data_IF_426419443199
#
_entry.id   IF_426419443199
#
_cell.length_a   1.000
_cell.length_b   1.000
_cell.length_c   1.000
_cell.angle_alpha   90.00
_cell.angle_beta   90.00
_cell.angle_gamma   90.00
#
_symmetry.space_group_name_H-M   'P 1'
#
loop_
_entity.id
_entity.type
_entity.pdbx_description
1 polymer ?
#
# COMPACT_ATOMS: atom_id res chain seq x y z
N UNK A 1 -30.58 151.75 71.94
CA UNK A 1 -30.48 150.80 72.50
C UNK A 1 -31.67 149.49 72.35
N UNK A 2 -32.37 149.76 71.46
CA UNK A 2 -33.66 148.70 71.00
C UNK A 2 -33.23 148.10 70.11
N UNK A 3 -32.37 148.50 69.26
CA UNK A 3 -32.18 147.22 67.83
C UNK A 3 -31.11 146.07 68.24
N UNK A 4 -30.06 146.24 69.14
CA UNK A 4 -28.99 145.43 69.09
C UNK A 4 -29.89 144.39 70.09
N UNK A 5 -30.84 144.04 70.70
CA UNK A 5 -31.68 143.30 71.25
C UNK A 5 -32.15 142.41 70.53
N UNK A 6 -32.65 143.11 69.51
CA UNK A 6 -33.33 142.19 68.25
C UNK A 6 -32.28 141.63 67.41
N UNK A 7 -31.18 142.16 67.31
CA UNK A 7 -30.15 140.90 66.77
C UNK A 7 -29.79 139.70 67.24
N UNK A 8 -29.66 139.73 69.16
CA UNK A 8 -29.04 139.17 69.70
C UNK A 8 -30.16 138.11 69.63
N UNK A 9 -31.68 138.38 69.97
CA UNK A 9 -32.57 137.18 69.75
C UNK A 9 -32.41 136.23 68.95
N UNK A 10 -32.28 137.53 67.20
CA UNK A 10 -32.17 136.84 66.00
C UNK A 10 -30.89 135.71 66.15
N UNK A 11 -30.00 135.89 66.36
CA UNK A 11 -28.60 135.31 66.19
C UNK A 11 -28.52 134.21 67.18
N UNK A 12 -29.46 134.21 68.52
CA UNK A 12 -29.54 132.86 69.35
C UNK A 12 -30.71 131.96 68.75
N UNK A 13 -31.53 132.68 67.56
CA UNK A 13 -32.59 131.65 67.19
C UNK A 13 -31.96 130.93 66.06
N UNK A 14 -31.52 131.55 65.30
CA UNK A 14 -30.84 131.13 64.02
C UNK A 14 -29.37 130.16 64.33
N UNK A 15 -28.76 130.22 65.11
CA UNK A 15 -27.84 129.06 66.25
C UNK A 15 -28.48 128.03 66.20
N UNK A 16 -29.90 127.87 67.20
CA UNK A 16 -30.69 127.31 67.65
C UNK A 16 -31.04 126.25 66.59
N UNK A 17 -31.19 127.09 65.74
CA UNK A 17 -31.97 126.43 64.47
C UNK A 17 -30.60 125.14 63.76
N UNK A 18 -29.58 125.90 63.53
CA UNK A 18 -28.71 125.36 63.06
C UNK A 18 -28.44 124.63 64.20
N UNK A 19 -28.09 124.50 65.58
CA UNK A 19 -28.26 123.37 66.45
C UNK A 19 -29.05 122.08 65.90
N UNK A 20 -29.91 122.79 66.41
CA UNK A 20 -30.93 121.36 65.75
C UNK A 20 -30.47 120.63 64.22
N UNK A 21 -30.51 121.50 63.17
CA UNK A 21 -30.72 121.12 61.51
C UNK A 21 -29.44 120.00 62.17
N UNK A 22 -28.00 120.67 62.52
CA UNK A 22 -26.94 119.70 62.69
C UNK A 22 -27.29 118.33 63.57
N UNK A 23 -27.72 118.58 64.94
CA UNK A 23 -28.28 117.46 65.37
C UNK A 23 -29.09 116.59 64.39
N UNK A 24 -30.16 117.20 63.87
CA UNK A 24 -30.95 115.75 62.92
C UNK A 24 -30.28 115.09 61.98
N UNK A 25 -29.48 115.58 61.47
CA UNK A 25 -28.25 115.33 60.40
C UNK A 25 -27.32 114.50 60.83
N UNK A 26 -26.86 114.57 62.45
CA UNK A 26 -26.11 113.50 62.75
C UNK A 26 -26.67 112.24 63.07
N UNK A 27 -27.83 112.51 63.64
CA UNK A 27 -28.91 111.42 64.42
C UNK A 27 -29.03 110.70 62.91
N UNK A 28 -29.88 110.67 61.78
CA UNK A 28 -29.70 110.93 60.66
C UNK A 28 -28.61 109.96 59.87
N UNK A 29 -27.72 110.57 60.16
CA UNK A 29 -26.08 109.85 59.95
C UNK A 29 -25.94 108.28 60.69
N UNK A 30 -26.25 109.10 61.92
CA UNK A 30 -25.67 107.70 62.99
C UNK A 30 -26.73 106.83 62.90
N UNK A 31 -28.73 107.29 62.38
CA UNK A 31 -28.62 105.91 62.45
C UNK A 31 -28.50 105.15 60.56
N UNK A 32 -28.35 105.78 59.58
CA UNK A 32 -27.71 105.19 58.82
C UNK A 32 -26.58 104.13 58.61
N UNK A 33 -25.67 104.50 59.56
CA UNK A 33 -23.96 104.15 59.67
C UNK A 33 -24.76 103.17 60.33
N UNK A 34 -25.57 102.45 61.49
CA UNK A 34 -25.87 101.69 62.27
C UNK A 34 -26.35 100.98 61.28
N UNK A 35 -27.68 101.45 60.14
CA UNK A 35 -28.20 100.24 59.71
C UNK A 35 -27.37 99.57 58.47
N UNK A 36 -26.19 100.24 58.36
CA UNK A 36 -25.15 99.74 57.32
C UNK A 36 -24.45 98.82 58.22
N UNK A 37 -23.79 99.17 59.15
CA UNK A 37 -23.12 98.48 60.02
C UNK A 37 -23.81 96.96 60.50
N UNK A 38 -25.13 97.26 60.80
CA UNK A 38 -26.28 95.82 60.81
C UNK A 38 -25.84 95.02 59.79
N UNK A 39 -25.99 95.80 58.35
CA UNK A 39 -26.38 95.28 57.15
C UNK A 39 -24.65 94.40 56.79
N UNK A 40 -23.80 94.77 56.84
CA UNK A 40 -22.58 94.30 57.09
C UNK A 40 -22.45 92.88 58.08
N UNK A 41 -22.78 93.67 59.46
CA UNK A 41 -22.97 92.34 60.07
C UNK A 41 -23.69 91.16 59.61
N UNK A 42 -24.88 90.93 58.86
CA UNK A 42 -25.91 90.08 58.76
C UNK A 42 -25.18 89.44 57.31
N UNK A 43 -24.67 90.57 56.23
CA UNK A 43 -23.63 89.84 55.16
C UNK A 43 -22.17 89.06 55.84
N UNK A 44 -21.96 89.38 56.77
CA UNK A 44 -20.56 88.75 57.65
C UNK A 44 -20.85 87.54 58.27
N UNK A 45 -22.11 87.58 58.66
CA UNK A 45 -22.68 86.30 59.45
C UNK A 45 -23.12 84.91 57.83
N UNK A 46 -23.68 85.66 57.01
CA UNK A 46 -24.59 84.95 55.83
C UNK A 46 -22.67 84.11 55.12
N UNK A 47 -21.97 85.28 55.15
CA UNK A 47 -20.64 84.47 54.02
C UNK A 47 -20.09 83.56 55.27
N UNK A 48 -19.92 83.58 56.08
CA UNK A 48 -19.04 82.75 57.37
C UNK A 48 -19.93 81.47 57.44
N UNK A 49 -21.11 81.61 57.47
CA UNK A 49 -22.28 79.95 57.06
C UNK A 49 -21.68 79.90 55.98
N UNK A 50 -22.05 80.22 54.57
CA UNK A 50 -21.93 79.69 52.98
C UNK A 50 -20.25 78.89 53.49
N UNK A 51 -19.33 79.93 53.65
CA UNK A 51 -18.12 79.35 53.63
C UNK A 51 -17.92 78.09 54.82
N UNK A 52 -18.69 77.82 55.71
CA UNK A 52 -18.53 76.92 56.84
C UNK A 52 -19.35 76.02 56.34
N UNK A 53 -20.42 75.61 55.53
CA UNK A 53 -21.54 74.86 54.54
C UNK A 53 -20.33 73.87 53.35
N UNK A 54 -19.61 75.10 52.64
CA UNK A 54 -19.19 74.54 51.59
C UNK A 54 -17.47 74.00 52.04
N UNK A 55 -16.71 74.15 53.33
CA UNK A 55 -15.95 73.47 54.06
C UNK A 55 -15.97 72.04 54.14
N UNK A 56 -17.31 71.72 55.09
CA UNK A 56 -17.98 70.68 55.07
C UNK A 56 -18.26 69.94 54.21
N UNK A 57 -18.81 70.46 52.77
CA UNK A 57 -18.85 69.56 51.72
C UNK A 57 -17.57 69.11 50.67
N UNK A 58 -16.71 69.84 50.97
CA UNK A 58 -15.24 69.54 50.80
C UNK A 58 -14.60 68.92 51.32
N UNK A 59 -14.94 68.26 52.71
CA UNK A 59 -14.56 67.52 53.56
C UNK A 59 -14.74 65.95 53.39
N UNK A 60 -16.19 66.24 53.09
CA UNK A 60 -16.94 65.00 52.83
C UNK A 60 -16.64 64.38 51.88
N UNK A 61 -16.72 65.67 50.22
CA UNK A 61 -15.84 65.11 49.42
C UNK A 61 -14.92 64.66 49.20
N UNK A 62 -13.79 65.20 50.19
CA UNK A 62 -12.42 64.59 50.03
C UNK A 62 -12.14 63.04 50.66
N UNK A 63 -13.04 62.74 51.55
CA UNK A 63 -12.95 62.02 52.32
C UNK A 63 -14.33 60.87 51.81
N UNK A 64 -14.66 61.14 50.69
CA UNK A 64 -15.12 59.84 50.29
C UNK A 64 -14.03 59.61 49.24
N UNK A 65 -13.54 60.48 48.65
CA UNK A 65 -12.83 60.13 47.46
C UNK A 65 -11.57 59.71 47.92
N UNK A 66 -11.13 60.13 49.01
CA UNK A 66 -10.10 58.95 49.87
C UNK A 66 -10.31 57.95 50.16
N UNK A 67 -12.05 57.41 50.33
CA UNK A 67 -12.22 56.12 50.82
C UNK A 67 -12.00 55.38 49.10
N UNK A 68 -13.35 55.92 48.18
CA UNK A 68 -12.82 55.38 46.95
C UNK A 68 -11.46 55.16 46.27
N UNK A 69 -10.32 56.04 46.95
CA UNK A 69 -9.07 55.50 46.03
C UNK A 69 -8.46 54.56 46.97
N UNK A 70 -8.72 54.23 48.26
CA UNK A 70 -8.61 53.42 48.91
C UNK A 70 -9.08 52.13 48.25
N UNK A 71 -9.79 52.12 47.92
CA UNK A 71 -10.99 50.93 47.75
C UNK A 71 -10.49 50.17 46.37
N UNK A 72 -10.56 51.31 45.43
CA UNK A 72 -9.35 51.03 44.02
C UNK A 72 -8.12 50.66 44.04
N UNK A 73 -7.28 50.87 45.12
CA UNK A 73 -5.91 50.53 45.38
C UNK A 73 -5.58 49.14 45.48
N UNK A 74 -6.90 49.12 46.82
CA UNK A 74 -6.93 47.28 47.53
C UNK A 74 -7.33 46.39 46.32
N UNK A 75 -8.41 46.71 45.67
CA UNK A 75 -8.50 46.10 44.53
C UNK A 75 -7.51 45.73 43.25
N UNK A 76 -6.71 46.86 42.61
CA UNK A 76 -5.62 46.89 41.90
C UNK A 76 -4.70 46.21 42.15
N UNK A 77 -4.41 46.07 43.78
CA UNK A 77 -3.09 45.12 44.53
C UNK A 77 -3.89 43.51 44.01
N UNK A 78 -4.98 43.47 44.10
CA UNK A 78 -5.54 42.00 44.02
C UNK A 78 -5.50 42.01 42.83
N UNK A 79 -5.82 42.52 41.75
CA UNK A 79 -5.79 42.07 40.40
C UNK A 79 -4.22 42.02 39.71
N UNK A 80 -3.32 42.76 39.95
CA UNK A 80 -1.88 42.61 40.01
C UNK A 80 -1.39 41.00 40.61
N UNK A 81 -1.79 41.08 41.59
CA UNK A 81 -1.41 39.70 42.38
C UNK A 81 -1.82 38.42 41.51
N UNK A 82 -3.31 38.33 41.43
CA UNK A 82 -3.75 37.30 41.03
C UNK A 82 -3.30 37.42 39.09
N UNK A 83 -2.95 38.59 38.32
CA UNK A 83 -2.51 38.48 36.82
C UNK A 83 -0.44 37.78 37.12
N UNK A 84 0.36 37.92 38.08
CA UNK A 84 1.31 37.66 38.76
C UNK A 84 1.36 36.26 38.31
N UNK A 85 0.22 35.43 39.17
CA UNK A 85 0.37 34.17 39.65
C UNK A 85 -0.18 33.44 38.50
N UNK A 86 -1.26 34.00 37.69
CA UNK A 86 -1.70 33.22 36.23
C UNK A 86 -0.46 33.26 35.41
N UNK A 87 0.25 34.04 35.33
CA UNK A 87 1.45 34.42 34.67
C UNK A 87 2.29 33.59 34.43
N UNK A 88 2.49 33.79 35.81
CA UNK A 88 3.92 32.16 36.63
C UNK A 88 2.91 31.27 36.07
N UNK A 89 2.10 30.86 36.02
CA UNK A 89 1.36 29.87 35.78
C UNK A 89 1.24 28.86 34.56
N UNK A 90 1.39 29.74 33.70
CA UNK A 90 1.05 30.04 31.86
C UNK A 90 2.33 29.62 31.37
N UNK A 91 3.71 30.20 32.09
CA UNK A 91 4.74 30.18 32.25
C UNK A 91 5.30 28.60 32.39
N UNK A 92 5.01 28.53 33.52
CA UNK A 92 5.13 26.58 34.47
C UNK A 92 4.54 26.27 32.83
N UNK A 93 3.10 26.33 32.59
CA UNK A 93 2.66 25.35 31.73
C UNK A 93 3.24 24.98 30.46
N UNK A 94 3.81 26.21 29.84
CA UNK A 94 4.52 26.27 28.59
C UNK A 94 5.58 25.84 28.79
N UNK A 95 6.24 25.68 29.72
CA UNK A 95 7.83 25.07 30.47
C UNK A 95 7.42 23.20 29.73
N UNK A 96 6.87 22.84 30.99
CA UNK A 96 6.06 21.52 31.02
C UNK A 96 5.68 21.40 29.70
N UNK A 97 4.65 21.71 28.80
CA UNK A 97 4.61 21.38 27.57
C UNK A 97 6.04 21.66 26.75
N UNK A 98 6.67 22.48 26.50
CA UNK A 98 8.08 22.10 25.66
C UNK A 98 9.33 21.01 26.35
N UNK A 99 9.27 21.14 27.31
CA UNK A 99 9.92 19.66 28.22
C UNK A 99 9.47 18.37 27.39
N UNK A 100 8.02 18.53 27.61
CA UNK A 100 7.14 16.96 26.88
C UNK A 100 7.61 16.76 25.73
N UNK A 101 7.40 17.87 24.90
CA UNK A 101 7.29 17.80 23.18
C UNK A 101 8.90 17.47 22.62
N UNK A 102 9.72 18.00 23.45
CA UNK A 102 11.30 18.09 23.02
C UNK A 102 11.40 15.94 23.70
N UNK A 103 10.93 15.62 24.87
CA UNK A 103 11.04 14.24 25.14
C UNK A 103 10.24 13.44 23.74
N UNK A 104 9.03 13.71 23.45
CA UNK A 104 8.45 13.05 22.80
C UNK A 104 9.24 13.09 21.40
N UNK A 105 9.23 13.83 20.77
CA UNK A 105 10.33 14.22 19.72
C UNK A 105 11.97 13.29 19.70
N UNK A 106 12.45 13.43 20.83
CA UNK A 106 13.87 12.43 20.59
C UNK A 106 13.26 10.84 20.86
N UNK A 107 12.35 10.49 21.53
CA UNK A 107 12.21 9.23 21.47
C UNK A 107 11.09 8.91 20.45
N UNK A 108 10.79 9.93 19.49
CA UNK A 108 10.18 9.45 17.93
C UNK A 108 11.22 9.32 16.91
N UNK A 109 12.21 10.36 17.13
CA UNK A 109 13.51 10.02 16.46
C UNK A 109 14.48 8.78 16.67
N UNK A 110 14.59 8.19 17.97
CA UNK A 110 14.93 6.96 18.87
C UNK A 110 14.09 5.78 17.76
N UNK A 111 12.43 5.89 17.84
CA UNK A 111 11.96 5.28 17.07
C UNK A 111 12.05 4.68 15.71
N UNK A 112 12.40 6.15 15.03
CA UNK A 112 12.43 5.88 13.59
C UNK A 112 13.71 5.76 13.22
N UNK A 113 15.34 5.53 14.14
CA UNK A 113 16.35 5.43 13.74
C UNK A 113 15.99 3.65 13.86
N UNK A 114 15.52 2.93 14.59
CA UNK A 114 15.42 1.86 15.48
C UNK A 114 14.53 1.36 14.05
N UNK A 115 13.15 1.70 13.39
CA UNK A 115 12.72 1.49 12.77
C UNK A 115 13.53 1.45 10.98
N UNK A 116 14.30 2.37 10.49
CA UNK A 116 15.18 2.66 9.59
C UNK A 116 16.14 1.44 9.55
N UNK A 117 16.73 1.04 10.58
CA UNK A 117 17.49 -0.23 10.56
C UNK A 117 17.29 -1.52 10.89
N UNK A 118 15.89 -1.79 11.11
CA UNK A 118 15.21 -3.03 11.04
C UNK A 118 14.41 -3.09 9.63
N UNK A 119 14.33 -2.22 8.98
CA UNK A 119 13.79 -1.66 7.65
C UNK A 119 15.37 -2.51 6.61
N UNK A 120 16.03 -1.79 7.04
CA UNK A 120 17.40 -2.20 6.31
C UNK A 120 17.95 -3.37 6.52
N UNK A 121 18.05 -4.16 7.61
CA UNK A 121 17.99 -5.55 8.27
C UNK A 121 16.94 -6.98 6.95
N UNK A 122 16.08 -6.08 7.35
CA UNK A 122 15.19 -7.03 6.71
C UNK A 122 15.31 -6.90 4.80
N UNK A 123 15.43 -6.10 4.33
CA UNK A 123 16.09 -5.36 2.92
C UNK A 123 17.24 -6.71 2.56
N UNK A 124 18.37 -6.67 2.90
CA UNK A 124 19.17 -7.50 3.21
C UNK A 124 19.03 -9.18 3.19
N UNK A 125 18.04 -9.52 4.34
CA UNK A 125 17.73 -11.23 4.44
C UNK A 125 17.30 -10.96 3.47
N UNK A 126 16.19 -10.47 3.14
CA UNK A 126 15.20 -10.54 2.00
C UNK A 126 16.03 -11.09 1.02
N UNK A 127 16.96 -10.22 -0.03
CA UNK A 127 18.03 -10.01 -1.08
C UNK A 127 18.53 -11.28 -1.00
N UNK A 128 19.15 -11.91 0.15
CA UNK A 128 19.67 -13.10 0.36
C UNK A 128 18.74 -14.18 0.29
N UNK A 129 17.45 -14.15 0.70
CA UNK A 129 16.72 -15.27 0.66
C UNK A 129 16.11 -15.28 -1.13
N UNK A 130 16.21 -14.26 -1.55
CA UNK A 130 15.87 -14.20 -2.80
C UNK A 130 16.81 -14.90 -4.18
N UNK A 131 17.73 -14.74 -3.34
CA UNK A 131 19.30 -15.21 -4.51
C UNK A 131 18.86 -16.66 -3.95
N UNK A 132 18.88 -17.65 -2.45
CA UNK A 132 18.74 -18.80 -2.51
C UNK A 132 17.57 -19.38 -2.78
N UNK A 133 16.18 -18.85 -3.02
CA UNK A 133 15.28 -19.17 -4.02
C UNK A 133 15.80 -19.45 -5.68
N UNK A 134 16.60 -18.63 -5.69
CA UNK A 134 17.07 -18.13 -7.28
C UNK A 134 17.72 -19.38 -7.78
N UNK A 135 18.97 -19.68 -6.72
CA UNK A 135 20.24 -20.84 -6.95
C UNK A 135 18.89 -22.41 -6.84
N UNK A 136 18.20 -22.92 -6.04
CA UNK A 136 17.39 -24.01 -5.97
C UNK A 136 16.71 -23.99 -6.90
N UNK A 137 15.55 -22.35 -7.68
CA UNK A 137 15.12 -23.04 -8.06
C UNK A 137 15.55 -23.27 -10.26
N UNK A 138 16.98 -23.18 -9.74
CA UNK A 138 18.25 -23.04 -10.90
C UNK A 138 18.35 -24.57 -10.95
N UNK A 139 18.82 -25.32 -9.73
CA UNK A 139 19.35 -26.61 -9.10
C UNK A 139 18.06 -27.24 -9.51
N UNK A 140 16.72 -27.10 -9.26
CA UNK A 140 16.04 -27.87 -9.54
C UNK A 140 15.09 -28.18 -11.14
N UNK A 141 15.15 -27.04 -12.16
CA UNK A 141 15.40 -27.12 -13.18
C UNK A 141 16.57 -27.71 -13.53
N UNK A 142 18.03 -28.15 -13.86
CA UNK A 142 18.65 -28.95 -14.03
C UNK A 142 18.83 -30.16 -13.64
N UNK A 143 18.07 -30.15 -12.55
CA UNK A 143 17.49 -31.60 -12.59
C UNK A 143 16.39 -31.96 -13.25
N UNK A 144 15.56 -31.47 -13.52
CA UNK A 144 13.96 -31.88 -14.27
C UNK A 144 14.63 -31.77 -15.34
N UNK A 145 15.43 -31.59 -16.29
CA UNK A 145 16.59 -31.53 -17.63
C UNK A 145 17.26 -33.02 -17.61
N UNK A 146 17.69 -33.36 -16.83
CA UNK A 146 18.60 -34.46 -16.41
C UNK A 146 17.28 -35.63 -15.91
N UNK A 147 16.14 -35.54 -15.56
CA UNK A 147 15.45 -36.64 -15.46
C UNK A 147 14.52 -36.46 -16.67
N UNK A 148 14.12 -35.55 -17.45
CA UNK A 148 13.75 -35.82 -18.84
C UNK A 148 14.53 -36.56 -19.62
N UNK A 149 15.66 -36.11 -20.00
CA UNK A 149 16.44 -36.89 -20.38
C UNK A 149 17.28 -38.31 -20.03
N UNK A 150 17.19 -38.88 -19.32
CA UNK A 150 17.13 -40.03 -18.23
C UNK A 150 16.12 -40.96 -18.75
N UNK A 151 14.80 -40.25 -18.59
CA UNK A 151 12.93 -40.74 -18.74
C UNK A 151 13.67 -41.74 -20.08
N UNK A 152 13.66 -40.62 -21.18
CA UNK A 152 13.73 -40.01 -22.84
C UNK A 152 14.65 -41.78 -23.13
N UNK A 153 15.89 -41.73 -22.46
CA UNK A 153 17.08 -42.87 -22.39
C UNK A 153 16.42 -43.97 -22.29
N UNK A 154 15.76 -44.36 -21.23
CA UNK A 154 15.16 -45.43 -20.73
C UNK A 154 13.91 -45.68 -21.08
N UNK A 155 13.28 -44.90 -21.30
CA UNK A 155 11.74 -45.57 -22.19
C UNK A 155 12.39 -45.79 -23.81
N UNK A 156 13.27 -44.75 -24.33
CA UNK A 156 14.05 -45.71 -25.53
C UNK A 156 14.86 -46.91 -25.59
N UNK A 157 15.18 -47.26 -24.72
CA UNK A 157 16.37 -48.72 -24.51
C UNK A 157 15.62 -49.45 -24.33
N UNK A 158 14.00 -49.20 -23.17
CA UNK A 158 13.32 -50.65 -23.08
C UNK A 158 12.18 -50.93 -24.16
N UNK A 159 12.10 -49.69 -25.25
CA UNK A 159 11.22 -49.73 -26.47
C UNK A 159 12.14 -50.55 -27.33
N UNK A 160 13.38 -50.51 -27.51
CA UNK A 160 14.07 -50.95 -28.47
C UNK A 160 14.32 -52.42 -27.92
N UNK A 161 14.32 -53.33 -26.84
CA UNK A 161 14.30 -54.77 -26.30
C UNK A 161 12.55 -54.60 -26.60
N UNK A 162 12.06 -54.43 -26.41
CA UNK A 162 10.49 -55.01 -27.15
C UNK A 162 10.07 -55.04 -28.51
N UNK A 163 10.78 -54.09 -29.30
CA UNK A 163 11.33 -54.44 -30.89
C UNK A 163 11.87 -54.90 -31.26
N UNK A 164 12.81 -55.71 -30.50
CA UNK A 164 13.72 -56.44 -31.01
C UNK A 164 13.30 -58.17 -30.99
N UNK A 165 12.16 -58.35 -29.96
CA UNK A 165 11.39 -59.21 -29.59
C UNK A 165 10.15 -59.63 -30.31
N UNK A 166 9.29 -58.12 -31.03
CA UNK A 166 8.38 -58.10 -31.94
C UNK A 166 8.80 -58.36 -33.43
N UNK A 167 10.18 -57.47 -33.49
CA UNK A 167 10.85 -57.97 -35.08
C UNK A 167 11.19 -59.63 -35.03
N UNK A 168 11.71 -60.43 -34.20
CA UNK A 168 11.45 -61.54 -34.48
C UNK A 168 10.74 -62.52 -34.59
N UNK A 169 9.53 -62.23 -33.80
CA UNK A 169 7.91 -62.81 -34.22
C UNK A 169 7.28 -62.70 -35.84
N UNK A 170 7.93 -61.33 -35.94
CA UNK A 170 7.58 -61.15 -37.50
C UNK A 170 7.94 -61.68 -38.19
N UNK A 171 9.46 -62.10 -38.12
CA UNK A 171 10.66 -62.72 -38.84
C UNK A 171 10.01 -64.14 -38.81
N UNK A 172 9.67 -64.77 -37.73
CA UNK A 172 9.09 -66.34 -37.53
C UNK A 172 7.54 -66.16 -38.58
N UNK A 173 6.61 -65.37 -38.21
CA UNK A 173 5.49 -65.50 -39.29
C UNK A 173 5.44 -65.33 -40.42
N UNK A 174 6.83 -64.72 -41.02
CA UNK A 174 6.81 -64.81 -42.74
C UNK A 174 7.97 -65.71 -42.92
N UNK A 175 8.98 -66.54 -41.80
CA UNK A 175 8.93 -67.87 -42.63
C UNK A 175 7.81 -68.72 -42.42
N UNK A 176 6.95 -68.95 -41.16
CA UNK A 176 5.14 -69.63 -41.64
C UNK A 176 5.07 -69.49 -42.59
N UNK A 177 4.61 -68.43 -42.99
CA UNK A 177 3.84 -68.02 -44.43
C UNK A 177 3.99 -68.34 -46.02
N UNK A 178 5.56 -68.04 -45.66
CA UNK A 178 6.65 -68.91 -46.69
C UNK A 178 6.25 -70.10 -47.20
N UNK A 179 6.58 -71.29 -46.12
CA UNK A 179 6.49 -72.58 -46.30
C UNK A 179 5.41 -72.98 -46.48
N UNK A 180 4.12 -72.05 -46.16
CA UNK A 180 2.24 -72.20 -46.49
C UNK A 180 2.40 -72.05 -48.32
N UNK A 181 3.31 -71.52 -48.27
CA UNK A 181 3.54 -70.96 -50.45
C UNK A 181 4.23 -72.13 -51.32
N UNK A 182 3.89 -73.27 -50.41
CA UNK A 182 4.65 -74.21 -51.18
C UNK A 182 5.65 -73.82 -51.50
N UNK A 183 6.69 -72.77 -51.37
CA UNK A 183 7.89 -72.44 -51.81
C UNK A 183 8.97 -72.91 -51.24
N UNK A 184 9.60 -73.72 -51.83
CA UNK A 184 11.16 -74.92 -51.26
C UNK A 184 11.72 -73.90 -50.49
N UNK A 185 12.30 -73.72 -49.48
CA UNK A 185 13.51 -73.09 -48.55
C UNK A 185 14.81 -73.21 -49.41
N UNK A 186 15.47 -72.56 -50.18
CA UNK A 186 16.86 -73.13 -50.25
C UNK A 186 17.94 -73.21 -49.06
N UNK A 187 18.67 -73.81 -48.80
CA UNK A 187 19.88 -74.17 -47.61
C UNK A 187 20.66 -72.83 -47.82
N UNK A 188 20.87 -71.91 -48.42
CA UNK A 188 21.86 -70.90 -48.17
C UNK A 188 20.74 -69.67 -47.78
N UNK A 189 19.60 -69.65 -48.03
CA UNK A 189 18.67 -69.22 -47.03
C UNK A 189 18.41 -69.17 -45.20
N UNK A 190 18.48 -70.66 -45.38
CA UNK A 190 18.55 -71.26 -44.25
C UNK A 190 20.14 -70.68 -43.46
N UNK A 191 21.63 -70.92 -44.39
CA UNK A 191 22.31 -70.75 -43.80
C UNK A 191 22.62 -69.08 -43.45
N UNK A 192 22.33 -68.39 -43.84
CA UNK A 192 21.65 -66.97 -43.95
C UNK A 192 21.30 -66.55 -42.59
N UNK A 193 20.29 -67.00 -42.64
CA UNK A 193 19.54 -66.98 -40.95
C UNK A 193 20.23 -67.18 -39.53
N UNK A 194 21.14 -68.58 -39.82
CA UNK A 194 21.55 -69.28 -39.02
C UNK A 194 22.94 -68.07 -38.93
N UNK A 195 23.35 -67.80 -39.78
CA UNK A 195 23.94 -66.59 -39.83
C UNK A 195 23.90 -65.13 -39.49
N UNK A 196 22.72 -64.55 -39.19
CA UNK A 196 22.39 -63.80 -37.98
C UNK A 196 21.34 -62.50 -39.11
N UNK A 197 20.78 -62.93 -40.62
CA UNK A 197 20.31 -62.22 -41.13
C UNK A 197 18.70 -62.98 -40.96
N UNK A 198 17.81 -62.58 -39.87
CA UNK A 198 16.74 -63.15 -39.37
C UNK A 198 15.83 -62.56 -40.34
N UNK A 199 16.14 -61.38 -40.84
CA UNK A 199 15.51 -60.49 -42.39
C UNK A 199 15.32 -61.09 -43.61
N UNK A 200 16.37 -62.45 -43.61
CA UNK A 200 16.19 -63.02 -45.24
C UNK A 200 15.18 -64.01 -45.79
N UNK A 201 13.92 -63.79 -44.62
CA UNK A 201 12.69 -64.57 -45.22
C UNK A 201 11.76 -63.28 -45.51
N UNK A 202 11.54 -62.68 -44.56
CA UNK A 202 10.65 -61.15 -44.79
C UNK A 202 11.38 -60.21 -45.94
N UNK A 203 12.46 -60.21 -46.47
CA UNK A 203 13.59 -59.58 -47.35
C UNK A 203 13.05 -61.12 -48.69
N UNK A 204 13.00 -62.05 -48.77
CA UNK A 204 12.82 -63.40 -49.62
C UNK A 204 11.44 -63.18 -50.13
N UNK A 205 10.45 -63.03 -49.40
CA UNK A 205 8.55 -62.93 -49.84
C UNK A 205 9.03 -61.66 -50.75
N UNK A 206 9.51 -60.48 -50.36
CA UNK A 206 9.28 -59.54 -51.15
C UNK A 206 10.22 -59.04 -52.60
N UNK A 207 11.56 -59.65 -52.35
CA UNK A 207 12.96 -59.47 -52.87
C UNK A 207 13.06 -60.27 -54.32
N UNK A 208 11.81 -60.40 -54.77
CA UNK A 208 11.90 -61.32 -56.02
C UNK A 208 10.72 -60.41 -56.79
N UNK A 209 10.89 -59.89 -58.09
CA UNK A 209 9.72 -59.10 -58.62
C UNK A 209 9.07 -60.07 -59.58
N UNK A 210 8.77 -61.41 -58.92
CA UNK A 210 7.94 -62.23 -59.17
C UNK A 210 6.04 -61.78 -59.19
N UNK A 211 6.03 -61.15 -60.53
CA UNK A 211 4.45 -60.99 -60.44
C UNK A 211 3.19 -61.58 -60.21
N UNK A 212 3.87 -63.36 -60.28
CA UNK A 212 3.45 -64.43 -59.48
C UNK A 212 2.86 -64.09 -58.15
N UNK A 213 3.81 -63.97 -57.09
CA UNK A 213 3.52 -63.89 -55.43
C UNK A 213 2.91 -63.01 -55.03
N UNK A 214 2.49 -61.83 -55.60
CA UNK A 214 1.17 -60.63 -55.07
C UNK A 214 -0.16 -61.89 -55.32
N UNK A 215 -0.47 -62.37 -56.23
CA UNK A 215 -1.45 -63.00 -56.53
C UNK A 215 -1.33 -64.23 -56.00
N UNK A 216 -0.31 -65.15 -55.76
CA UNK A 216 -0.14 -66.23 -54.89
C UNK A 216 -0.40 -65.41 -53.50
N UNK A 217 -0.65 -64.28 -53.07
CA UNK A 217 -0.76 -64.20 -51.70
C UNK A 217 -2.21 -63.80 -51.18
N UNK A 218 -2.32 -63.04 -52.55
CA UNK A 218 -4.06 -62.75 -52.68
C UNK A 218 -5.08 -63.91 -52.68
N UNK A 219 -4.94 -64.93 -53.80
CA UNK A 219 -5.24 -66.19 -53.95
C UNK A 219 -5.31 -67.32 -52.38
N UNK A 220 -3.99 -67.34 -51.99
CA UNK A 220 -4.27 -67.98 -50.57
C UNK A 220 -4.93 -67.89 -49.46
N UNK A 221 -4.95 -66.01 -49.09
CA UNK A 221 -5.46 -65.72 -48.21
C UNK A 221 -6.80 -65.46 -48.60
N UNK A 222 -7.35 -65.80 -49.44
CA UNK A 222 -8.88 -66.27 -49.45
C UNK A 222 -9.12 -67.63 -49.46
N UNK A 223 -7.94 -69.09 -49.99
CA UNK A 223 -8.73 -69.51 -49.67
C UNK A 223 -8.18 -70.84 -48.41
N UNK A 224 -7.10 -70.40 -47.78
CA UNK A 224 -6.66 -71.03 -46.24
C UNK A 224 -6.48 -69.94 -45.71
N UNK A 225 -7.42 -70.82 -44.79
CA UNK A 225 -7.81 -70.26 -43.15
C UNK A 225 -6.63 -70.04 -42.67
N UNK A 226 -5.69 -70.64 -42.18
CA UNK A 226 -3.94 -70.79 -41.31
C UNK A 226 -3.40 -69.48 -42.24
N UNK A 227 -3.47 -69.55 -43.51
CA UNK A 227 -2.52 -68.42 -44.37
C UNK A 227 -3.21 -66.63 -43.51
N UNK A 228 -4.53 -66.94 -43.92
CA UNK A 228 -5.12 -65.65 -43.53
C UNK A 228 -4.81 -65.29 -41.77
N UNK A 229 -4.95 -66.25 -40.96
CA UNK A 229 -4.79 -65.47 -39.38
C UNK A 229 -3.54 -65.61 -39.27
N UNK A 230 -2.53 -65.90 -39.88
CA UNK A 230 -0.86 -65.69 -40.10
C UNK A 230 -0.90 -63.91 -40.71
N UNK A 231 -1.00 -63.53 -41.85
CA UNK A 231 -1.17 -62.63 -42.64
C UNK A 231 -1.92 -61.59 -41.12
N UNK A 232 -2.97 -61.78 -41.04
CA UNK A 232 -3.73 -60.80 -40.08
C UNK A 232 -2.57 -60.73 -38.43
N UNK A 233 -1.91 -61.09 -38.55
CA UNK A 233 -1.66 -61.58 -36.66
C UNK A 233 -0.18 -60.90 -37.17
N UNK A 234 0.18 -60.76 -38.69
CA UNK A 234 1.73 -60.05 -38.96
C UNK A 234 1.40 -59.13 -39.24
N UNK A 235 0.08 -58.53 -39.58
CA UNK A 235 -0.48 -56.53 -40.08
C UNK A 235 -0.28 -56.71 -38.35
N UNK A 236 -0.98 -57.14 -37.78
CA UNK A 236 -1.80 -56.40 -36.31
C UNK A 236 -0.36 -56.40 -35.59
N UNK A 237 0.66 -57.61 -35.29
CA UNK A 237 1.49 -57.03 -34.80
C UNK A 237 2.67 -56.58 -35.12
N UNK A 238 2.93 -55.62 -36.35
CA UNK A 238 3.65 -54.50 -37.37
C UNK A 238 3.12 -53.13 -36.97
N UNK A 239 1.44 -53.18 -36.88
CA UNK A 239 0.90 -51.92 -36.24
C UNK A 239 1.34 -51.62 -34.20
N UNK A 240 1.03 -52.75 -34.09
CA UNK A 240 1.28 -52.71 -32.49
C UNK A 240 2.83 -52.00 -32.59
N UNK A 241 3.79 -53.16 -32.93
CA UNK A 241 5.44 -52.28 -32.93
C UNK A 241 5.43 -50.78 -33.61
N UNK A 242 4.51 -50.23 -34.75
CA UNK A 242 4.18 -48.85 -34.99
C UNK A 242 3.96 -48.00 -33.58
N UNK A 243 2.53 -48.19 -33.11
CA UNK A 243 2.51 -47.83 -31.62
C UNK A 243 3.52 -47.14 -30.98
N UNK A 244 3.81 -48.78 -30.51
CA UNK A 244 4.95 -48.62 -29.14
C UNK A 244 5.91 -48.05 -29.97
N UNK A 245 6.29 -47.47 -31.25
CA UNK A 245 7.40 -46.69 -31.32
C UNK A 245 7.09 -45.36 -31.41
N UNK A 246 5.32 -45.05 -31.81
CA UNK A 246 5.57 -43.17 -31.53
C UNK A 246 5.22 -43.32 -30.34
N UNK A 247 5.25 -43.80 -29.39
CA UNK A 247 5.16 -43.34 -27.49
C UNK A 247 6.52 -43.57 -27.12
N UNK A 248 7.61 -43.68 -28.31
CA UNK A 248 8.79 -43.71 -27.29
C UNK A 248 9.90 -42.91 -28.18
N UNK A 249 9.27 -42.59 -29.60
CA UNK A 249 10.02 -41.40 -30.18
C UNK A 249 8.98 -40.73 -30.56
N UNK A 250 8.82 -39.60 -30.02
CA UNK A 250 8.09 -38.42 -30.70
C UNK A 250 8.56 -37.66 -32.24
N UNK A 251 10.00 -37.68 -32.32
CA UNK A 251 10.42 -37.40 -33.48
C UNK A 251 10.02 -38.61 -34.74
N UNK A 252 9.74 -39.42 -34.63
CA UNK A 252 9.15 -40.38 -35.47
C UNK A 252 10.37 -40.85 -36.27
N UNK A 253 11.55 -40.84 -35.71
CA UNK A 253 12.90 -41.95 -36.47
C UNK A 253 13.04 -43.08 -36.47
N UNK A 254 12.53 -43.64 -35.63
CA UNK A 254 12.34 -45.31 -35.15
C UNK A 254 11.49 -45.92 -36.23
N UNK A 255 10.16 -45.16 -35.66
CA UNK A 255 8.92 -45.43 -36.61
C UNK A 255 9.71 -45.68 -38.34
N UNK A 256 9.94 -44.64 -39.04
CA UNK A 256 10.41 -44.71 -40.57
C UNK A 256 11.75 -45.58 -40.85
N UNK A 257 12.06 -45.87 -39.73
CA UNK A 257 13.55 -47.25 -39.59
C UNK A 257 12.68 -48.52 -39.69
N UNK A 258 11.28 -48.63 -38.83
CA UNK A 258 11.14 -50.21 -38.83
C UNK A 258 10.08 -49.92 -40.42
N UNK A 259 9.07 -49.37 -40.71
CA UNK A 259 8.94 -49.32 -42.32
C UNK A 259 9.27 -49.45 -43.50
N UNK A 260 11.15 -48.89 -42.92
CA UNK A 260 12.08 -49.25 -44.26
C UNK A 260 13.12 -50.77 -44.02
N UNK A 261 12.71 -50.78 -43.21
CA UNK A 261 13.44 -52.30 -43.08
C UNK A 261 12.72 -53.71 -43.03
N UNK A 262 13.13 -54.68 -43.79
CA UNK A 262 12.68 -55.95 -44.81
C UNK A 262 11.37 -56.56 -44.08
N UNK A 263 10.91 -56.07 -42.86
CA UNK A 263 9.50 -56.60 -42.20
C UNK A 263 8.45 -55.58 -42.73
N UNK A 264 8.76 -54.21 -42.66
CA UNK A 264 8.11 -52.94 -42.95
C UNK A 264 7.38 -53.37 -44.41
N UNK A 265 8.39 -53.44 -45.84
CA UNK A 265 8.05 -54.01 -46.60
C UNK A 265 7.31 -54.87 -46.97
N UNK A 266 7.53 -55.89 -46.15
CA UNK A 266 6.24 -56.84 -46.42
C UNK A 266 4.85 -56.16 -45.74
N UNK A 267 5.38 -55.75 -44.58
CA UNK A 267 3.81 -55.40 -44.02
C UNK A 267 3.00 -54.61 -44.96
N UNK A 268 3.71 -53.38 -45.86
CA UNK A 268 3.36 -52.43 -46.93
C UNK A 268 2.76 -53.33 -48.00
N UNK A 269 3.44 -54.29 -48.53
CA UNK A 269 3.31 -55.23 -49.69
C UNK A 269 1.38 -56.14 -49.47
N UNK A 270 1.40 -56.51 -48.15
CA UNK A 270 0.34 -57.45 -47.81
C UNK A 270 -0.61 -56.17 -47.66
N UNK A 271 -0.60 -55.66 -46.92
CA UNK A 271 -1.37 -54.18 -46.65
C UNK A 271 -2.47 -53.90 -48.10
N UNK A 272 -1.06 -53.50 -48.66
CA UNK A 272 -1.04 -53.04 -49.95
C UNK A 272 -2.68 -54.27 -51.28
N UNK A 273 -2.18 -55.23 -50.90
CA UNK A 273 -2.82 -56.37 -51.98
C UNK A 273 -4.09 -57.07 -51.73
N UNK A 274 -4.13 -56.48 -50.05
CA UNK A 274 -5.21 -57.02 -48.95
C UNK A 274 -6.71 -55.74 -49.24
N UNK A 275 -6.24 -54.63 -49.81
CA UNK A 275 -7.03 -53.38 -49.80
C UNK A 275 -7.12 -52.78 -48.72
N UNK A 276 -6.10 -52.88 -47.21
CA UNK A 276 -6.20 -52.42 -46.39
C UNK A 276 -5.53 -51.38 -46.03
N UNK A 277 -5.13 -50.61 -47.59
CA UNK A 277 -4.01 -49.64 -47.28
C UNK A 277 -4.40 -48.43 -46.69
N UNK A 278 -4.31 -48.11 -44.80
CA UNK A 278 -4.64 -46.92 -44.14
C UNK A 278 -3.66 -46.42 -45.19
N UNK A 279 -4.11 -45.12 -45.83
CA UNK A 279 -3.19 -44.04 -46.23
C UNK A 279 -2.58 -43.43 -44.95
N UNK A 280 -0.99 -43.44 -44.90
CA UNK A 280 0.05 -43.27 -43.98
C UNK A 280 0.33 -41.51 -44.87
#
# INVERSE_FOLDING_TARGET
LAQLSQQVVNLGQSVRGQLQGQTSEFAAAANAAKASAEAAKAEATAASELSGKHSVVLIDAAHKLNQEFKAASVTLEERVSHMTRVAEQAIQRATHVAQSFDKQTNNLRVSLDAATQRTSELGARFQLQTQEIAKSTQAAMDRLDKLRQTTALTTRDAFLKVAAVMIDELNGLALDMHNLLDTEVPEDVWKKYRNGDRSVFARRLFKSKDAYIIPAIEQRYQRDEKFQDMVDRYLAKFENLLSHSASADPESVLSATFITADVGKLYLVMSRSLGRATEH
#
